data_IF_501480293930
#
_entry.id   IF_501480293930
#
_cell.length_a   1.000
_cell.length_b   1.000
_cell.length_c   1.000
_cell.angle_alpha   90.00
_cell.angle_beta   90.00
_cell.angle_gamma   90.00
#
_symmetry.space_group_name_H-M   'P 1'
#
loop_
_entity.id
_entity.type
_entity.pdbx_description
1 polymer ?
#
# COMPACT_ATOMS: atom_id res chain seq x y z
N UNK A 1 -15.60 1.52 17.13
CA UNK A 1 -14.61 0.85 17.51
C UNK A 1 -13.21 1.69 17.33
N UNK A 2 -12.47 1.63 17.98
CA UNK A 2 -11.24 2.65 17.73
C UNK A 2 -10.09 1.82 16.84
N UNK A 3 -9.62 2.50 15.48
CA UNK A 3 -8.60 1.80 15.22
C UNK A 3 -7.39 1.96 15.51
N UNK A 4 -5.98 1.34 15.82
CA UNK A 4 -4.69 1.80 15.87
C UNK A 4 -4.26 2.33 14.88
N UNK A 5 -4.25 3.26 14.96
CA UNK A 5 -3.04 4.06 13.91
C UNK A 5 -2.13 4.14 14.36
N UNK A 6 -1.12 2.83 13.31
CA UNK A 6 0.60 3.15 13.73
C UNK A 6 0.95 4.24 13.05
N UNK A 7 1.10 5.55 13.15
CA UNK A 7 1.86 6.57 12.71
C UNK A 7 3.22 6.10 13.58
N UNK A 8 3.97 4.92 13.56
CA UNK A 8 5.49 4.50 14.00
C UNK A 8 6.53 4.56 13.09
N UNK A 9 6.96 5.36 13.46
CA UNK A 9 8.12 6.03 12.57
C UNK A 9 9.30 5.34 12.33
N UNK A 10 9.42 3.52 12.50
CA UNK A 10 10.08 2.96 12.52
C UNK A 10 10.19 2.76 10.54
N UNK A 11 11.35 2.58 10.00
CA UNK A 11 12.13 2.47 9.01
C UNK A 11 11.07 1.85 7.66
N UNK A 12 11.02 2.51 7.10
CA UNK A 12 9.69 2.36 5.80
C UNK A 12 9.12 0.76 5.47
N UNK A 13 8.57 0.58 7.05
CA UNK A 13 8.17 -1.26 6.64
C UNK A 13 8.07 -1.55 5.66
N UNK A 14 7.34 -1.03 4.77
CA UNK A 14 6.65 -1.76 3.46
C UNK A 14 7.59 -1.74 2.47
N UNK A 15 8.76 -1.89 2.93
CA UNK A 15 9.79 -2.33 2.15
C UNK A 15 10.28 -3.46 2.60
N UNK A 16 10.61 -3.58 3.63
CA UNK A 16 10.49 -5.28 4.24
C UNK A 16 9.62 -6.09 3.87
N UNK A 17 8.43 -5.79 4.15
CA UNK A 17 7.29 -6.42 4.06
C UNK A 17 7.10 -7.00 2.29
N UNK A 18 7.75 -5.84 1.09
CA UNK A 18 7.95 -5.90 0.14
C UNK A 18 8.41 -7.03 -0.28
N UNK A 19 9.90 -7.08 0.41
CA UNK A 19 10.90 -7.81 0.21
C UNK A 19 10.31 -9.41 0.85
N UNK A 20 10.22 -9.79 1.87
CA UNK A 20 8.99 -11.42 2.54
C UNK A 20 8.12 -11.37 1.55
N UNK A 21 7.22 -10.60 0.99
CA UNK A 21 6.48 -10.91 -0.09
C UNK A 21 7.14 -11.63 -1.31
N UNK A 22 7.99 -10.63 -1.95
CA UNK A 22 8.66 -11.09 -2.98
C UNK A 22 9.74 -12.73 -2.44
N UNK A 23 9.83 -13.05 -1.56
CA UNK A 23 10.57 -14.45 -0.96
C UNK A 23 9.23 -15.40 -0.50
N UNK A 24 8.00 -15.25 -0.94
CA UNK A 24 6.54 -16.09 -0.72
C UNK A 24 6.15 -15.69 0.69
N UNK A 25 6.55 -14.86 1.08
CA UNK A 25 6.02 -14.90 2.80
C UNK A 25 4.93 -14.04 3.04
N UNK A 26 3.54 -14.93 2.63
CA UNK A 26 1.98 -14.24 2.91
C UNK A 26 1.75 -13.64 4.29
N UNK A 27 2.47 -13.77 5.30
CA UNK A 27 2.57 -12.67 6.54
C UNK A 27 2.48 -11.58 6.03
N UNK A 28 3.32 -11.57 5.35
CA UNK A 28 3.98 -9.64 5.05
C UNK A 28 2.77 -9.16 4.10
N UNK A 29 1.76 -10.24 3.87
CA UNK A 29 0.96 -9.50 3.05
C UNK A 29 -0.44 -8.55 3.39
N UNK A 30 -0.88 -9.01 4.47
CA UNK A 30 -2.03 -8.14 5.26
C UNK A 30 -1.24 -6.72 5.79
N UNK A 31 -0.09 -6.61 6.40
CA UNK A 31 0.69 -4.87 6.41
C UNK A 31 0.74 -4.80 5.66
N UNK A 32 1.33 -5.07 4.74
CA UNK A 32 1.56 -4.13 3.51
C UNK A 32 0.19 -3.91 2.74
N UNK A 33 -0.78 -4.40 2.81
CA UNK A 33 -2.00 -3.86 1.80
C UNK A 33 -2.26 -3.07 3.00
N UNK A 34 -2.59 -3.23 4.19
CA UNK A 34 -3.45 -1.87 4.84
C UNK A 34 -2.77 -0.75 4.84
N UNK A 35 -0.78 -0.97 4.96
CA UNK A 35 -0.05 0.67 4.95
C UNK A 35 -0.45 1.14 3.05
N UNK A 36 -0.22 0.44 2.34
CA UNK A 36 -0.62 0.99 0.81
C UNK A 36 -1.93 1.59 0.81
N UNK A 37 -2.98 0.82 1.50
CA UNK A 37 -4.35 1.12 1.50
C UNK A 37 -4.77 2.71 2.13
N UNK A 38 -3.86 2.61 3.15
CA UNK A 38 -4.14 3.80 3.82
C UNK A 38 -3.60 5.06 3.39
N UNK A 39 -2.23 4.98 2.15
CA UNK A 39 -1.87 6.42 1.50
C UNK A 39 -2.27 6.20 0.39
N UNK A 40 -2.69 5.48 -0.48
CA UNK A 40 -3.40 6.05 -1.69
C UNK A 40 -4.70 6.23 -1.62
N UNK A 41 -5.39 6.27 -0.30
CA UNK A 41 -6.65 7.02 0.01
C UNK A 41 -6.33 7.98 0.39
N UNK A 42 -5.33 8.22 1.26
CA UNK A 42 -4.98 9.36 1.74
C UNK A 42 -4.85 10.65 0.23
N UNK A 43 -3.75 10.13 -0.93
CA UNK A 43 -3.51 10.75 -2.28
C UNK A 43 -4.50 11.05 -3.26
N UNK A 44 -5.78 9.55 -2.86
CA UNK A 44 -6.82 10.13 -3.52
C UNK A 44 -7.95 11.46 -3.18
N UNK A 45 -7.97 10.93 -2.15
CA UNK A 45 -8.75 12.14 -1.13
C UNK A 45 -8.21 13.76 -1.49
N UNK A 46 -6.55 13.86 -1.85
CA UNK A 46 -6.11 15.02 -2.21
C UNK A 46 -6.67 15.55 -3.57
N UNK A 47 -6.97 14.71 -4.35
CA UNK A 47 -7.82 14.43 -5.70
C UNK A 47 -8.57 15.08 -6.14
N UNK A 48 -9.80 13.91 -5.67
CA UNK A 48 -10.92 13.51 -6.06
C UNK A 48 -11.86 15.04 -5.35
N UNK A 49 -11.53 15.32 -3.85
CA UNK A 49 -12.35 15.67 -2.87
C UNK A 49 -13.69 15.80 -2.41
N UNK A 50 -13.61 14.02 -2.69
CA UNK A 50 -14.86 13.69 -2.38
C UNK A 50 -14.52 12.20 -2.13
N UNK A 51 -15.72 11.61 -1.04
CA UNK A 51 -15.13 9.89 -0.74
C UNK A 51 -15.07 9.04 -1.92
N UNK A 52 -16.49 8.90 -2.71
CA UNK A 52 -16.90 7.88 -3.39
C UNK A 52 -15.66 7.96 -4.22
N UNK A 53 -15.24 8.98 -4.39
CA UNK A 53 -14.08 8.68 -6.14
C UNK A 53 -12.63 8.10 -5.51
N UNK A 54 -12.75 9.19 -4.54
CA UNK A 54 -11.70 8.55 -3.48
C UNK A 54 -11.19 7.25 -3.18
N UNK A 55 -12.56 6.40 -2.93
CA UNK A 55 -11.99 4.99 -2.57
C UNK A 55 -12.32 3.96 -4.16
N UNK A 56 -13.54 4.61 -5.04
CA UNK A 56 -13.27 4.20 -6.43
C UNK A 56 -11.44 4.00 -7.06
N UNK A 57 -10.99 5.12 -7.09
CA UNK A 57 -9.43 5.18 -7.55
C UNK A 57 -8.72 4.56 -6.60
N UNK A 58 -8.74 4.49 -5.11
CA UNK A 58 -8.37 3.35 -4.45
C UNK A 58 -8.12 1.95 -4.81
N UNK A 59 -9.25 1.88 -4.58
CA UNK A 59 -9.72 0.19 -4.63
C UNK A 59 -8.84 -0.08 -6.02
N UNK A 60 -9.33 0.42 -7.55
CA UNK A 60 -8.41 0.29 -8.18
C UNK A 60 -7.31 0.07 -8.45
N UNK A 61 -6.22 1.42 -7.83
CA UNK A 61 -4.94 1.09 -7.74
C UNK A 61 -4.91 0.49 -7.11
N UNK A 62 -5.33 -0.36 -5.67
CA UNK A 62 -4.86 -1.08 -4.44
C UNK A 62 -4.81 -3.09 -5.55
N UNK A 63 -6.00 -2.82 -6.73
CA UNK A 63 -6.04 -4.29 -7.49
C UNK A 63 -4.86 -3.80 -8.36
N UNK A 64 -4.14 -3.22 -9.21
CA UNK A 64 -3.41 -3.21 -10.55
C UNK A 64 -2.03 -3.40 -9.48
N UNK A 65 -1.79 -2.72 -8.41
CA UNK A 65 -0.72 -2.99 -7.25
C UNK A 65 -0.42 -4.98 -7.04
N UNK A 66 -1.46 -5.25 -6.79
CA UNK A 66 -1.26 -6.60 -6.52
C UNK A 66 -1.76 -7.74 -7.82
N UNK A 67 -2.19 -7.24 -8.79
CA UNK A 67 -2.23 -7.80 -10.19
C UNK A 67 -0.58 -7.96 -10.79
N UNK A 68 -0.35 -6.73 -10.37
CA UNK A 68 1.46 -6.28 -10.87
C UNK A 68 2.05 -6.77 -9.60
N UNK A 69 2.44 -7.32 -8.68
CA UNK A 69 3.29 -7.43 -7.87
C UNK A 69 4.28 -7.95 -8.05
N UNK A 70 4.50 -9.21 -8.64
CA UNK A 70 5.45 -10.25 -9.40
C UNK A 70 6.36 -9.34 -10.21
N UNK A 71 5.80 -7.71 -10.64
CA UNK A 71 7.14 -7.18 -11.42
C UNK A 71 7.56 -5.98 -10.60
N UNK A 72 7.40 -6.27 -9.44
CA UNK A 72 8.45 -5.19 -8.57
C UNK A 72 9.52 -6.08 -8.18
N UNK A 73 10.85 -5.51 -8.69
CA UNK A 73 11.99 -5.77 -9.26
C UNK A 73 13.13 -5.47 -7.67
N UNK A 74 12.30 -4.52 -6.90
CA UNK A 74 13.61 -3.56 -5.74
C UNK A 74 12.40 -3.11 -4.85
N UNK A 75 12.35 -3.66 -4.20
CA UNK A 75 11.86 -3.71 -2.96
C UNK A 75 12.01 -2.31 -1.55
N UNK A 76 12.81 -1.67 -2.16
CA UNK A 76 13.29 -0.33 -1.71
C UNK A 76 12.68 0.39 -3.22
N UNK A 77 12.11 0.55 -3.84
CA UNK A 77 11.25 1.34 -4.66
C UNK A 77 9.68 1.05 -4.95
N UNK A 78 9.48 0.21 -3.84
CA UNK A 78 7.75 -0.30 -3.85
C UNK A 78 6.92 1.13 -3.65
N UNK A 79 7.73 2.27 -2.56
CA UNK A 79 6.57 3.29 -2.87
C UNK A 79 6.61 4.19 -3.92
N UNK A 80 7.77 4.35 -4.80
CA UNK A 80 7.68 4.49 -5.90
C UNK A 80 7.28 3.91 -7.24
N UNK A 81 7.29 2.53 -6.96
CA UNK A 81 6.17 2.08 -8.24
C UNK A 81 4.93 1.74 -8.03
N UNK A 82 4.49 2.13 -6.71
CA UNK A 82 3.03 2.30 -6.20
C UNK A 82 2.33 3.15 -6.82
N UNK A 83 2.98 4.63 -5.97
CA UNK A 83 2.68 5.99 -7.01
C UNK A 83 3.37 6.41 -7.91
#
# INVERSE_FOLDING_TARGET
>A
MATPSPLSAAAAPEIEWARRLLEGDASAFTPFVESIQQRVFQYTWLMCGQREDAEEVAQETLLKVFENFDQLQDPARVRAWVF
#
